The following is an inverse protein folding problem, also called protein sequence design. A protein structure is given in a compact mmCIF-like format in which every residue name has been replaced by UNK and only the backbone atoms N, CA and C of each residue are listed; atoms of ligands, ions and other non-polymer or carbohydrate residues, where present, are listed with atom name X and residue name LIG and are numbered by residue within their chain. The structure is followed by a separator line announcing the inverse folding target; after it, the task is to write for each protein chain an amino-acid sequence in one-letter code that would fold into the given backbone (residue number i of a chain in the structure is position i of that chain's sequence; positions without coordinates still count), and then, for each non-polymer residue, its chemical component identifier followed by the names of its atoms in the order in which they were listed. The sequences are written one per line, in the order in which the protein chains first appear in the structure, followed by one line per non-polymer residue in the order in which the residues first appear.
data_IF_199310629018
#
_entry.id   IF_199310629018
#
_cell.length_a   1.000
_cell.length_b   1.000
_cell.length_c   1.000
_cell.angle_alpha   90.00
_cell.angle_beta   90.00
_cell.angle_gamma   90.00
#
_symmetry.space_group_name_H-M   'P 1'
#
loop_
_entity.id
_entity.type
_entity.pdbx_description
1 polymer ?
#
# COMPACT_ATOMS: atom_id res chain seq x y z
N UNK A 1 -34.01 14.66 0.82
CA UNK A 1 -32.99 13.72 0.78
C UNK A 1 -33.11 14.00 2.73
N UNK A 2 -33.64 13.73 3.10
CA UNK A 2 -32.99 14.69 4.68
C UNK A 2 -32.59 13.80 5.70
N UNK A 3 -32.58 12.29 5.59
CA UNK A 3 -32.68 11.73 6.12
C UNK A 3 -30.84 11.13 6.21
N UNK A 4 -30.24 11.47 4.53
CA UNK A 4 -28.84 11.42 4.65
C UNK A 4 -28.55 12.88 5.39
N UNK A 5 -29.15 13.87 5.52
CA UNK A 5 -28.25 14.96 6.03
C UNK A 5 -28.58 15.13 7.41
N UNK A 6 -29.21 14.01 8.37
CA UNK A 6 -29.43 13.65 9.46
C UNK A 6 -28.51 12.99 10.22
N UNK A 7 -27.80 11.74 9.12
CA UNK A 7 -27.28 11.01 9.26
C UNK A 7 -25.62 11.84 9.31
N UNK A 8 -25.51 12.17 8.30
CA UNK A 8 -24.45 12.96 8.10
C UNK A 8 -23.36 13.44 9.17
N UNK A 9 -24.16 14.62 10.00
CA UNK A 9 -23.91 15.07 11.52
C UNK A 9 -23.59 13.99 12.44
N UNK A 10 -23.89 12.78 12.80
CA UNK A 10 -23.64 12.15 13.98
C UNK A 10 -22.39 11.32 12.97
N UNK A 11 -22.63 11.00 11.53
CA UNK A 11 -21.03 10.69 10.92
C UNK A 11 -19.45 11.51 11.66
N UNK A 12 -20.15 13.13 11.39
CA UNK A 12 -19.41 14.17 11.70
C UNK A 12 -18.77 14.06 13.06
N UNK A 13 -19.94 14.21 13.41
CA UNK A 13 -19.01 14.32 15.09
C UNK A 13 -18.49 12.93 15.34
N UNK A 14 -18.60 11.76 15.41
CA UNK A 14 -18.19 10.90 15.57
C UNK A 14 -17.01 10.54 15.10
N UNK A 15 -16.46 10.94 13.58
CA UNK A 15 -15.28 10.74 12.78
C UNK A 15 -14.49 12.12 13.60
N UNK A 16 -14.61 12.88 14.15
CA UNK A 16 -13.58 14.22 15.08
C UNK A 16 -13.63 13.42 16.21
N UNK A 17 -14.16 13.02 16.95
CA UNK A 17 -13.94 12.14 18.40
C UNK A 17 -13.07 11.04 17.93
N UNK A 18 -13.09 10.01 17.16
CA UNK A 18 -12.55 8.83 16.60
C UNK A 18 -11.09 9.48 16.62
N UNK A 19 -11.07 10.28 15.75
CA UNK A 19 -9.49 11.16 15.38
C UNK A 19 -8.87 11.79 16.50
N UNK A 20 -10.13 12.10 17.30
CA UNK A 20 -8.85 12.84 18.38
C UNK A 20 -8.65 12.03 19.38
N UNK A 21 -9.36 10.92 19.78
CA UNK A 21 -8.68 9.41 20.76
C UNK A 21 -7.12 9.12 19.68
N UNK A 22 -7.21 8.99 18.76
CA UNK A 22 -6.10 8.02 17.85
C UNK A 22 -4.79 8.83 18.13
N UNK A 23 -5.60 10.35 17.54
CA UNK A 23 -4.03 11.43 18.01
C UNK A 23 -3.23 11.48 19.07
N UNK A 24 -4.51 11.03 20.00
CA UNK A 24 -3.94 11.15 21.36
C UNK A 24 -2.76 10.15 21.00
N UNK A 25 -3.82 8.58 21.31
CA UNK A 25 -2.98 7.52 21.34
C UNK A 25 -1.75 7.30 20.63
N UNK A 26 -1.74 7.95 19.36
CA UNK A 26 -0.65 8.12 18.32
C UNK A 26 0.57 8.92 19.38
N UNK A 27 0.18 10.35 19.68
CA UNK A 27 0.95 10.82 20.23
C UNK A 27 1.69 10.92 21.93
N UNK A 28 0.83 10.06 22.61
CA UNK A 28 1.22 9.22 23.33
C UNK A 28 2.39 7.99 23.24
N UNK A 29 2.41 7.19 21.73
CA UNK A 29 3.32 6.00 21.58
C UNK A 29 4.31 7.18 21.33
N UNK A 30 4.38 7.99 20.78
CA UNK A 30 5.79 8.92 20.28
C UNK A 30 6.31 9.62 21.74
N UNK A 31 5.56 9.92 22.47
CA UNK A 31 6.43 10.27 23.78
C UNK A 31 7.02 9.57 24.70
N UNK A 32 6.12 8.13 24.33
CA UNK A 32 6.99 7.07 25.39
C UNK A 32 7.87 6.26 24.02
N UNK A 33 8.06 6.17 22.98
CA UNK A 33 9.30 5.66 22.20
C UNK A 33 10.14 6.75 22.45
N UNK A 34 10.15 7.85 22.77
CA UNK A 34 11.40 8.55 22.48
C UNK A 34 11.73 9.00 21.84
N UNK A 35 12.29 8.77 20.47
CA UNK A 35 12.85 8.48 19.61
C UNK A 35 12.86 9.77 18.89
N UNK A 36 13.71 10.63 18.08
CA UNK A 36 13.30 11.70 17.32
C UNK A 36 12.38 11.65 16.01
N UNK A 37 11.82 12.43 15.87
CA UNK A 37 10.92 12.60 14.73
C UNK A 37 11.41 12.35 13.36
N UNK A 38 12.83 13.09 13.39
CA UNK A 38 13.61 13.34 11.54
C UNK A 38 14.27 11.77 11.56
N UNK A 39 14.63 11.20 12.58
CA UNK A 39 15.17 9.63 12.52
C UNK A 39 13.81 8.66 12.48
N UNK A 40 12.46 8.85 12.93
CA UNK A 40 11.27 8.21 12.66
C UNK A 40 11.09 8.27 11.70
N UNK A 41 11.23 9.37 10.77
CA UNK A 41 10.95 9.69 9.20
C UNK A 41 11.96 9.27 8.21
N UNK A 42 13.24 9.06 8.49
CA UNK A 42 14.12 8.38 7.75
C UNK A 42 14.08 7.27 7.51
N UNK A 43 13.93 6.22 9.01
CA UNK A 43 13.69 4.75 9.09
C UNK A 43 12.42 4.61 8.23
N UNK A 44 11.68 5.43 8.38
CA UNK A 44 10.53 5.37 7.12
C UNK A 44 10.69 5.28 6.11
N UNK A 45 10.95 5.98 5.62
CA UNK A 45 11.70 6.27 4.04
C UNK A 45 12.51 5.25 3.97
N UNK A 46 13.72 4.61 4.72
CA UNK A 46 14.40 3.51 4.33
C UNK A 46 13.49 2.13 4.18
N UNK A 47 12.46 2.13 4.86
CA UNK A 47 11.23 0.88 5.23
C UNK A 47 10.84 1.53 3.56
N UNK A 48 10.17 2.44 3.20
CA UNK A 48 9.73 2.10 1.86
C UNK A 48 10.23 1.96 1.21
N UNK A 49 11.50 2.57 0.71
CA UNK A 49 12.84 2.24 -0.46
C UNK A 49 13.10 0.45 -0.19
N UNK A 50 13.15 0.23 0.74
CA UNK A 50 13.49 -1.54 1.28
C UNK A 50 11.84 -2.07 0.43
N UNK A 51 10.77 -1.74 0.77
CA UNK A 51 9.94 -2.62 0.41
C UNK A 51 8.90 -2.34 -0.58
N UNK A 52 9.27 -1.34 -1.68
CA UNK A 52 8.56 -1.08 -2.83
C UNK A 52 9.42 -1.53 -3.72
N UNK A 53 10.90 -1.86 -3.59
CA UNK A 53 11.75 -2.29 -4.83
C UNK A 53 10.87 -3.44 -5.76
N UNK A 54 11.58 -3.02 -6.98
CA UNK A 54 10.56 -4.00 -7.98
C UNK A 54 11.17 -5.60 -7.62
N UNK A 55 10.63 -6.21 -7.55
CA UNK A 55 10.93 -7.89 -7.37
C UNK A 55 12.13 -8.19 -8.74
N UNK A 56 13.30 -9.43 -8.48
CA UNK A 56 14.10 -9.86 -9.18
C UNK A 56 13.48 -10.55 -10.28
N UNK A 57 13.70 -9.72 -11.89
CA UNK A 57 12.73 -10.68 -12.99
C UNK A 57 13.87 -11.62 -13.30
N UNK A 58 12.97 -13.01 -13.92
CA UNK A 58 13.53 -14.02 -14.03
C UNK A 58 14.84 -13.90 -15.65
N UNK A 59 15.69 -14.13 -15.75
CA UNK A 59 17.09 -13.61 -16.68
C UNK A 59 16.90 -14.62 -18.18
N UNK A 60 16.06 -13.60 -18.82
CA UNK A 60 15.77 -14.77 -20.17
C UNK A 60 17.41 -14.59 -20.54
N UNK A 61 17.71 -16.13 -21.16
CA UNK A 61 18.76 -16.11 -21.83
C UNK A 61 18.59 -15.05 -23.01
N UNK A 62 19.94 -14.67 -23.35
CA UNK A 62 20.53 -13.42 -24.37
C UNK A 62 19.62 -14.04 -25.86
N UNK A 63 18.49 -13.09 -25.87
CA UNK A 63 17.99 -14.16 -28.02
C UNK A 63 16.90 -13.54 -27.68
N UNK A 64 15.56 -13.19 -26.79
CA UNK A 64 14.70 -12.56 -27.22
C UNK A 64 14.20 -11.54 -26.53
N UNK A 65 14.35 -10.23 -27.32
CA UNK A 65 14.36 -9.06 -26.26
C UNK A 65 12.36 -8.87 -26.86
N UNK A 66 11.22 -8.95 -25.99
CA UNK A 66 10.07 -8.97 -26.65
C UNK A 66 9.87 -7.49 -26.64
N UNK A 67 9.57 -6.99 -27.35
CA UNK A 67 8.63 -5.88 -27.51
C UNK A 67 8.75 -4.12 -27.19
N UNK A 68 9.85 -3.72 -28.01
CA UNK A 68 9.61 -1.79 -27.95
C UNK A 68 8.42 -1.41 -27.63
N UNK A 69 8.10 -1.06 -26.16
CA UNK A 69 6.90 0.11 -26.01
C UNK A 69 6.95 0.73 -26.78
N UNK A 70 6.21 1.32 -28.04
CA UNK A 70 6.01 2.07 -28.77
C UNK A 70 4.79 2.86 -27.52
N UNK A 71 5.58 4.04 -27.00
CA UNK A 71 5.33 5.17 -26.42
C UNK A 71 4.01 5.71 -27.47
N UNK A 72 2.72 5.93 -27.12
CA UNK A 72 2.17 6.59 -27.71
C UNK A 72 2.19 7.96 -27.66
N UNK A 73 2.41 8.53 -28.44
CA UNK A 73 2.18 9.88 -28.82
C UNK A 73 1.74 11.02 -28.45
N UNK A 74 0.30 10.42 -27.53
CA UNK A 74 -0.95 10.97 -27.38
C UNK A 74 -0.75 11.33 -25.71
N UNK A 75 0.36 10.73 -25.13
CA UNK A 75 0.28 10.84 -23.73
C UNK A 75 0.72 11.71 -22.99
N UNK A 76 -0.45 12.50 -21.74
CA UNK A 76 -0.20 13.26 -21.16
C UNK A 76 1.60 14.35 -21.00
N UNK A 77 1.90 15.31 -20.96
CA UNK A 77 3.23 15.56 -20.77
C UNK A 77 3.82 15.34 -18.92
N UNK A 78 3.02 14.79 -17.96
CA UNK A 78 3.18 14.12 -16.70
C UNK A 78 3.88 12.76 -17.07
N UNK A 79 3.18 12.10 -17.39
CA UNK A 79 3.72 10.41 -17.86
C UNK A 79 4.93 10.71 -18.30
N UNK A 80 4.88 11.12 -19.13
CA UNK A 80 6.65 11.20 -19.62
C UNK A 80 7.58 11.68 -19.36
N UNK A 81 7.06 12.81 -18.10
CA UNK A 81 8.25 13.16 -17.12
C UNK A 81 8.70 12.05 -16.34
N UNK A 82 7.26 11.13 -15.58
CA UNK A 82 7.61 10.60 -14.62
C UNK A 82 8.07 9.22 -15.40
N UNK A 83 8.26 8.68 -16.54
CA UNK A 83 9.06 8.12 -17.16
C UNK A 83 10.16 8.36 -17.27
N UNK A 84 10.53 9.45 -17.59
CA UNK A 84 12.19 9.82 -18.31
C UNK A 84 12.67 9.98 -16.81
N UNK A 85 11.95 10.60 -15.47
CA UNK A 85 12.36 10.14 -14.18
C UNK A 85 13.20 8.99 -13.64
N UNK A 86 11.75 7.82 -13.93
CA UNK A 86 12.36 6.10 -13.63
C UNK A 86 13.30 5.38 -14.43
N UNK A 87 13.47 6.27 -15.82
CA UNK A 87 14.59 5.59 -16.87
C UNK A 87 15.62 6.36 -16.20
N UNK A 88 16.09 7.64 -15.91
CA UNK A 88 16.97 8.21 -15.10
C UNK A 88 17.82 7.35 -13.64
N UNK A 89 16.87 6.95 -12.81
CA UNK A 89 17.15 6.14 -11.74
C UNK A 89 17.37 4.93 -12.18
N UNK A 90 16.81 4.12 -13.62
CA UNK A 90 16.98 2.99 -14.19
C UNK A 90 18.18 2.96 -14.41
N UNK A 91 19.05 4.15 -15.01
CA UNK A 91 20.46 4.06 -15.45
C UNK A 91 21.48 4.41 -14.88
N UNK A 92 20.89 5.06 -13.60
CA UNK A 92 21.72 5.28 -12.53
C UNK A 92 21.70 3.78 -11.79
N UNK A 93 21.07 2.83 -11.33
CA UNK A 93 21.28 1.81 -11.06
C UNK A 93 21.99 0.70 -11.88
N UNK A 94 21.77 0.83 -13.26
CA UNK A 94 22.96 0.27 -13.86
C UNK A 94 24.02 0.44 -14.04
N UNK A 95 24.02 1.46 -13.92
CA UNK A 95 25.85 2.00 -14.08
C UNK A 95 26.48 2.12 -12.80
N UNK A 96 26.00 1.81 -11.53
CA UNK A 96 26.38 1.08 -10.03
C UNK A 96 26.88 -0.16 -10.63
N UNK A 97 25.39 -0.94 -10.77
CA UNK A 97 25.75 -2.65 -10.89
C UNK A 97 27.13 -2.61 -11.69
N UNK A 98 27.08 -2.34 -12.98
CA UNK A 98 28.09 -2.09 -13.78
C UNK A 98 29.75 -2.04 -13.04
N UNK A 99 29.28 -0.80 -12.31
CA UNK A 99 30.70 -0.30 -12.01
C UNK A 99 31.55 -1.84 -10.68
N UNK A 100 29.96 -2.19 -10.22
CA UNK A 100 30.11 -3.13 -8.97
C UNK A 100 30.66 -4.13 -9.18
N UNK A 101 30.05 -4.88 -10.57
CA UNK A 101 30.79 -5.99 -11.89
C UNK A 101 32.23 -5.86 -11.96
N UNK A 102 32.79 -4.46 -12.70
CA UNK A 102 33.77 -4.21 -13.24
C UNK A 102 35.03 -4.55 -12.29
N UNK A 103 34.86 -3.93 -11.09
CA UNK A 103 35.51 -3.46 -9.94
C UNK A 103 35.78 -5.16 -9.37
N UNK A 104 34.47 -5.76 -9.59
CA UNK A 104 34.39 -7.69 -8.93
C UNK A 104 35.66 -8.11 -9.57
N UNK A 105 35.16 -8.04 -11.00
CA UNK A 105 36.18 -8.89 -12.33
C UNK A 105 37.29 -8.33 -12.29
N UNK A 106 37.90 -6.90 -11.88
CA UNK A 106 39.27 -6.85 -11.46
C UNK A 106 40.08 -7.50 -10.55
N UNK A 107 39.53 -7.92 -9.46
CA UNK A 107 39.90 -8.76 -8.53
C UNK A 107 40.28 -10.05 -8.90
N UNK A 108 39.75 -10.34 -9.81
CA UNK A 108 40.02 -11.15 -10.31
C UNK A 108 40.98 -11.90 -11.32
N UNK A 109 42.06 -12.79 -11.20
CA UNK A 109 42.94 -12.87 -11.65
C UNK A 109 43.05 -14.15 -13.48
N UNK A 110 43.49 -13.71 -13.98
CA UNK A 110 43.92 -14.10 -15.47
C UNK A 110 42.86 -15.31 -15.81
N UNK A 111 43.05 -16.71 -14.92
CA UNK A 111 42.46 -17.74 -15.05
C UNK A 111 41.20 -17.74 -14.42
N UNK A 112 40.73 -16.98 -13.14
CA UNK A 112 39.29 -16.94 -12.89
C UNK A 112 38.98 -15.89 -13.38
N UNK A 113 38.86 -14.77 -14.29
CA UNK A 113 38.14 -14.52 -14.83
C UNK A 113 37.38 -15.26 -16.28
N UNK A 114 38.51 -16.26 -16.92
CA UNK A 114 37.92 -17.33 -17.60
C UNK A 114 36.90 -18.44 -17.50
N UNK A 115 37.86 -18.45 -16.08
CA UNK A 115 36.38 -19.64 -15.16
C UNK A 115 35.33 -18.82 -14.85
N UNK A 116 35.20 -18.05 -14.58
CA UNK A 116 33.86 -17.20 -14.35
C UNK A 116 33.13 -16.70 -15.97
N UNK A 117 33.59 -16.73 -17.15
CA UNK A 117 33.00 -16.37 -18.55
C UNK A 117 32.16 -17.91 -18.95
N UNK A 118 32.82 -19.04 -18.06
CA UNK A 118 32.68 -20.50 -18.52
C UNK A 118 31.45 -20.90 -17.79
N UNK A 119 31.37 -20.24 -16.00
CA UNK A 119 30.71 -20.52 -14.95
C UNK A 119 29.11 -19.86 -15.58
N UNK A 120 29.29 -18.36 -16.34
CA UNK A 120 27.67 -17.44 -16.47
C UNK A 120 27.09 -18.37 -17.92
N UNK A 121 27.98 -19.39 -18.29
CA UNK A 121 27.02 -19.90 -19.76
C UNK A 121 26.92 -21.29 -18.83
N UNK A 122 27.08 -21.66 -17.62
CA UNK A 122 26.40 -22.68 -17.42
C UNK A 122 25.16 -22.64 -17.28
N UNK A 123 24.12 -24.40 -18.08
CA UNK A 123 23.09 -24.26 -17.81
C UNK A 123 22.38 -24.45 -16.42
N UNK A 124 23.39 -25.21 -15.71
CA UNK A 124 22.81 -25.11 -14.18
C UNK A 124 22.55 -23.47 -13.57
N UNK A 125 24.08 -23.00 -13.53
CA UNK A 125 23.81 -21.30 -12.61
C UNK A 125 22.66 -21.03 -13.03
N UNK A 126 22.42 -20.62 -14.60
CA UNK A 126 21.42 -20.49 -14.89
C UNK A 126 19.99 -20.47 -14.19
N UNK A 127 19.49 -22.26 -14.33
CA UNK A 127 18.54 -22.87 -12.81
C UNK A 127 18.93 -22.14 -11.88
N UNK A 128 19.54 -22.24 -11.17
CA UNK A 128 20.08 -21.81 -10.03
C UNK A 128 19.27 -20.44 -9.92
N UNK A 129 20.33 -19.55 -11.03
CA UNK A 129 19.40 -18.00 -10.39
C UNK A 129 17.62 -18.17 -10.57
N UNK A 130 17.26 -18.79 -12.05
CA UNK A 130 15.97 -18.65 -12.39
C UNK A 130 14.83 -19.37 -10.65
N UNK A 131 15.44 -20.44 -10.13
CA UNK A 131 14.69 -20.86 -8.96
C UNK A 131 14.73 -20.10 -8.16
N UNK A 132 15.86 -19.39 -8.03
CA UNK A 132 15.65 -18.48 -6.86
C UNK A 132 14.89 -17.27 -6.94
N UNK A 133 15.30 -16.99 -8.19
CA UNK A 133 14.21 -15.56 -8.68
C UNK A 133 12.62 -15.90 -8.45
N UNK A 134 12.22 -17.38 -8.90
CA UNK A 134 10.91 -18.26 -9.06
C UNK A 134 10.54 -18.10 -7.19
N UNK A 135 11.72 -18.59 -6.45
CA UNK A 135 11.51 -18.73 -5.11
C UNK A 135 10.86 -17.26 -4.06
N UNK A 136 11.85 -16.20 -4.30
CA UNK A 136 11.79 -15.00 -4.36
C UNK A 136 9.79 -14.14 -4.56
N UNK A 137 9.74 -14.70 -6.06
CA UNK A 137 8.43 -14.15 -6.23
C UNK A 137 7.19 -15.22 -5.43
N UNK A 138 7.37 -16.52 -5.07
CA UNK A 138 6.66 -17.33 -4.63
C UNK A 138 6.06 -16.69 -3.39
N UNK A 139 7.31 -16.40 -2.21
CA UNK A 139 7.62 -15.73 -1.05
C UNK A 139 6.88 -15.04 -1.04
N UNK A 140 6.86 -13.54 -1.95
CA UNK A 140 6.04 -12.29 -1.77
C UNK A 140 4.42 -12.23 -2.07
N UNK A 141 4.22 -13.26 -3.30
CA UNK A 141 2.92 -13.67 -3.40
C UNK A 141 2.38 -14.40 -2.54
N UNK A 142 2.83 -14.69 -1.52
CA UNK A 142 2.42 -15.77 -0.21
C UNK A 142 2.25 -14.54 0.79
N UNK A 143 2.98 -14.29 0.79
CA UNK A 143 3.05 -12.87 2.02
C UNK A 143 2.04 -11.40 1.68
N UNK A 144 1.55 -11.33 0.46
CA UNK A 144 0.52 -10.47 -0.37
C UNK A 144 -0.96 -10.82 -0.24
N UNK A 145 -0.76 -12.23 -0.33
CA UNK A 145 -2.39 -13.06 -0.06
C UNK A 145 -2.30 -13.40 1.19
N UNK A 146 -1.00 -13.42 2.40
CA UNK A 146 -1.75 -13.30 3.99
C UNK A 146 -2.20 -11.91 4.11
N UNK A 147 -1.56 -10.77 3.77
CA UNK A 147 -2.17 -9.70 4.34
C UNK A 147 -3.56 -9.59 3.83
N UNK A 148 -3.88 -9.92 2.22
CA UNK A 148 -5.09 -9.40 1.96
C UNK A 148 -6.17 -10.57 2.43
N UNK A 149 -5.93 -11.35 2.97
CA UNK A 149 -7.07 -12.76 4.13
C UNK A 149 -6.95 -11.95 5.09
N UNK A 150 -5.77 -11.51 6.00
CA UNK A 150 -6.24 -10.84 7.52
C UNK A 150 -6.98 -9.28 6.74
N UNK A 151 -6.60 -8.62 6.23
CA UNK A 151 -7.35 -7.48 5.76
C UNK A 151 -8.81 -7.74 5.71
N UNK A 152 -9.43 -9.19 5.06
CA UNK A 152 -10.70 -9.63 4.87
C UNK A 152 -11.12 -10.11 6.44
N UNK A 153 -9.96 -10.83 6.95
CA UNK A 153 -10.91 -11.09 8.39
C UNK A 153 -10.94 -10.05 9.21
N UNK A 154 -10.47 -8.94 9.61
CA UNK A 154 -10.38 -7.80 10.09
C UNK A 154 -11.78 -7.15 9.60
N UNK A 155 -12.31 -6.92 7.99
CA UNK A 155 -13.50 -6.46 8.06
C UNK A 155 -14.72 -7.16 8.15
N UNK A 156 -14.47 -8.28 8.13
CA UNK A 156 -15.78 -9.40 8.66
C UNK A 156 -15.74 -9.17 10.09
N UNK A 157 -14.70 -8.95 11.40
CA UNK A 157 -14.75 -8.90 12.60
C UNK A 157 -15.62 -7.25 12.86
N UNK A 158 -15.71 -6.54 11.68
CA UNK A 158 -15.84 -5.16 12.25
C UNK A 158 -17.47 -4.49 11.89
N UNK A 159 -18.44 -5.32 10.59
CA UNK A 159 -18.98 -4.88 10.35
C UNK A 159 -20.04 -6.24 10.16
N UNK A 160 -21.57 -5.96 10.43
CA UNK A 160 -22.81 -6.77 10.18
C UNK A 160 -23.29 -5.86 8.99
N UNK A 161 -23.11 -6.85 7.95
CA UNK A 161 -24.07 -6.46 6.87
C UNK A 161 -24.15 -5.77 5.24
N UNK A 162 -23.85 -4.83 5.16
CA UNK A 162 -23.02 -3.77 3.97
C UNK A 162 -22.05 -4.31 3.42
N UNK A 163 -20.84 -4.80 3.75
CA UNK A 163 -19.95 -4.70 2.81
C UNK A 163 -19.57 -6.36 2.10
N UNK A 164 -20.69 -6.66 2.66
CA UNK A 164 -20.59 -8.48 2.05
C UNK A 164 -20.06 -8.45 0.72
N UNK A 165 -20.70 -7.76 -0.07
CA UNK A 165 -20.46 -8.22 -2.03
C UNK A 165 -18.59 -7.49 -1.82
N UNK A 166 -18.44 -6.72 -1.56
CA UNK A 166 -17.15 -6.37 -1.26
C UNK A 166 -16.17 -7.17 -0.98
N UNK A 167 -16.24 -7.73 0.28
CA UNK A 167 -15.38 -9.20 0.89
C UNK A 167 -15.58 -9.80 -0.25
N UNK A 168 -16.58 -10.39 -0.57
CA UNK A 168 -16.93 -11.71 -1.95
C UNK A 168 -15.86 -11.40 -2.68
N UNK A 169 -15.87 -10.14 -3.66
CA UNK A 169 -15.16 -9.44 -4.49
C UNK A 169 -13.35 -9.89 -4.24
N UNK A 170 -13.59 -9.44 -3.06
CA UNK A 170 -11.92 -9.46 -2.29
C UNK A 170 -11.29 -10.94 -2.25
N UNK A 171 -12.51 -12.15 -1.70
CA UNK A 171 -12.07 -13.29 -1.92
C UNK A 171 -12.44 -13.95 -2.93
N UNK A 172 -13.05 -13.30 -3.93
CA UNK A 172 -12.90 -14.38 -5.17
C UNK A 172 -11.50 -13.97 -5.61
N UNK A 173 -11.16 -12.39 -5.63
CA UNK A 173 -9.73 -11.76 -6.22
C UNK A 173 -8.76 -12.93 -5.68
N UNK A 174 -8.74 -12.84 -4.63
CA UNK A 174 -7.82 -13.82 -4.04
C UNK A 174 -7.71 -15.25 -4.19
N UNK A 175 -9.07 -16.17 -4.36
CA UNK A 175 -8.85 -17.57 -4.91
C UNK A 175 -8.50 -17.37 -6.32
N UNK A 176 -8.83 -16.69 -7.30
CA UNK A 176 -8.57 -16.36 -8.57
C UNK A 176 -6.77 -16.27 -8.95
N UNK A 177 -6.02 -15.53 -8.23
CA UNK A 177 -4.81 -15.79 -7.98
C UNK A 177 -3.82 -16.93 -7.20
N UNK A 178 -4.72 -17.65 -6.40
CA UNK A 178 -4.22 -19.10 -6.02
C UNK A 178 -3.79 -19.71 -6.84
N UNK A 179 -4.13 -19.75 -8.29
CA UNK A 179 -3.35 -21.00 -9.00
C UNK A 179 -2.52 -20.38 -10.07
N UNK A 180 -2.35 -19.18 -9.95
CA UNK A 180 -1.13 -18.70 -10.44
C UNK A 180 -0.07 -18.60 -9.63
N UNK A 181 -0.26 -19.15 -8.44
CA UNK A 181 0.94 -19.35 -7.26
C UNK A 181 1.68 -20.33 -7.23
N UNK A 182 0.73 -21.36 -7.15
CA UNK A 182 1.15 -22.58 -7.47
C UNK A 182 1.52 -22.88 -8.43
N UNK A 183 1.41 -22.59 -10.01
CA UNK A 183 1.66 -22.64 -11.34
C UNK A 183 3.32 -21.97 -10.92
N UNK A 184 3.55 -20.88 -9.70
CA UNK A 184 5.18 -20.46 -9.69
C UNK A 184 5.40 -21.61 -9.30
N UNK A 185 5.53 -21.98 -7.82
CA UNK A 185 5.46 -23.04 -7.16
C UNK A 185 6.19 -24.50 -7.65
N UNK A 186 5.03 -25.04 -8.65
CA UNK A 186 5.08 -26.35 -9.75
C UNK A 186 6.20 -25.48 -10.58
N UNK A 187 6.77 -24.64 -11.18
CA UNK A 187 8.06 -23.99 -12.08
C UNK A 187 9.05 -24.22 -11.00
N UNK A 188 9.09 -23.79 -10.08
CA UNK A 188 10.41 -23.72 -9.25
C UNK A 188 10.44 -24.92 -8.88
N UNK A 189 9.70 -26.12 -8.42
CA UNK A 189 10.02 -27.50 -8.31
C UNK A 189 10.31 -28.26 -9.53
N UNK A 190 10.28 -27.94 -10.39
CA UNK A 190 10.66 -28.45 -11.78
C UNK A 190 11.97 -27.90 -12.38
N UNK A 191 12.68 -26.85 -11.72
CA UNK A 191 14.17 -26.25 -12.07
C UNK A 191 14.56 -27.35 -11.30
N UNK A 192 14.25 -27.54 -9.63
CA UNK A 192 14.79 -28.29 -8.49
C UNK A 192 14.89 -29.57 -9.18
N UNK A 193 14.48 -30.40 -10.34
CA UNK A 193 14.48 -31.39 -10.35
C UNK A 193 15.80 -31.61 -11.77
N UNK A 194 15.37 -30.33 -12.06
CA UNK A 194 16.47 -30.16 -13.50
C UNK A 194 17.57 -30.16 -13.06
N UNK A 195 18.03 -29.49 -12.17
CA UNK A 195 19.27 -28.89 -11.09
C UNK A 195 19.44 -30.51 -10.67
N UNK A 196 18.57 -31.67 -10.02
CA UNK A 196 19.27 -32.44 -9.26
C UNK A 196 20.11 -33.69 -10.83
N UNK A 197 19.31 -33.47 -11.58
CA UNK A 197 19.31 -34.30 -13.08
C UNK A 197 20.22 -33.43 -13.42
N UNK A 198 21.28 -32.22 -13.62
CA UNK A 198 22.14 -32.12 -14.02
C UNK A 198 23.85 -32.20 -12.97
N UNK A 199 23.16 -32.05 -11.78
CA UNK A 199 24.10 -32.90 -10.49
C UNK A 199 24.64 -34.44 -10.82
N UNK A 200 23.25 -35.25 -10.64
CA UNK A 200 23.68 -36.66 -11.11
C UNK A 200 24.64 -36.28 -12.53
N UNK A 201 24.65 -35.86 -13.77
CA UNK A 201 25.02 -35.94 -14.62
C UNK A 201 26.18 -35.07 -14.71
N UNK A 202 26.79 -34.69 -13.11
CA UNK A 202 28.39 -34.00 -13.37
C UNK A 202 28.77 -33.30 -14.30
N UNK A 203 27.63 -32.38 -14.92
CA UNK A 203 27.49 -30.92 -15.25
C UNK A 203 27.27 -30.03 -14.51
N UNK A 204 27.45 -29.97 -13.47
CA UNK A 204 26.81 -28.98 -12.22
C UNK A 204 28.61 -28.59 -11.75
N UNK A 205 28.80 -27.50 -11.29
CA UNK A 205 29.80 -27.21 -10.43
C UNK A 205 30.34 -28.28 -8.81
N UNK A 206 31.44 -28.72 -8.42
CA UNK A 206 32.01 -29.81 -7.48
C UNK A 206 31.05 -28.92 -6.60
N UNK A 207 30.78 -30.18 -5.09
CA UNK A 207 30.19 -29.95 -3.90
C UNK A 207 28.91 -28.83 -4.35
N UNK A 208 28.21 -29.05 -5.44
CA UNK A 208 26.61 -28.15 -5.24
C UNK A 208 25.78 -29.51 -4.56
N UNK A 209 25.10 -28.90 -3.57
CA UNK A 209 23.55 -29.50 -2.77
C UNK A 209 22.39 -28.65 -4.11
N UNK A 210 21.28 -29.51 -4.65
CA UNK A 210 20.19 -28.94 -5.39
C UNK A 210 19.22 -28.14 -3.83
N UNK A 211 18.65 -27.49 -4.32
CA UNK A 211 17.73 -26.74 -3.60
C UNK A 211 16.30 -27.62 -3.74
N UNK A 212 15.78 -27.58 -2.17
CA UNK A 212 14.58 -28.27 -1.68
C UNK A 212 13.44 -28.08 -2.25
N UNK A 213 12.46 -28.67 -2.84
CA UNK A 213 11.24 -28.94 -3.54
C UNK A 213 9.99 -28.33 -2.32
N UNK A 214 9.14 -27.18 -2.70
CA UNK A 214 8.29 -26.81 -1.96
C UNK A 214 7.27 -27.39 -1.85
N UNK A 215 6.81 -28.05 -0.87
CA UNK A 215 5.26 -29.16 -0.72
C UNK A 215 3.91 -28.01 -1.02
N UNK A 216 3.46 -28.96 -2.05
CA UNK A 216 2.49 -28.18 -2.58
C UNK A 216 0.98 -28.37 -1.86
N UNK A 217 0.81 -29.20 -1.00
CA UNK A 217 -0.35 -29.58 -0.26
C UNK A 217 -0.21 -28.48 0.67
N UNK A 218 0.97 -27.94 1.67
CA UNK A 218 1.32 -26.77 2.59
C UNK A 218 1.66 -25.53 1.90
N UNK A 219 1.25 -25.40 0.79
CA UNK A 219 2.06 -24.27 0.16
C UNK A 219 1.17 -23.00 0.70
N UNK A 220 0.10 -23.30 1.10
CA UNK A 220 -1.01 -21.80 1.78
C UNK A 220 -1.15 -21.69 3.27
N UNK A 221 -0.27 -23.19 3.67
CA UNK A 221 -0.53 -22.81 5.54
C UNK A 221 0.28 -21.66 6.17
N UNK A 222 1.48 -22.01 5.44
CA UNK A 222 2.65 -20.57 5.54
C UNK A 222 2.95 -20.47 7.06
N UNK A 223 3.52 -21.67 7.94
CA UNK A 223 3.99 -21.85 9.00
C UNK A 223 5.54 -20.96 9.03
N UNK A 224 5.69 -21.00 9.93
CA UNK A 224 6.88 -20.24 10.32
C UNK A 224 8.59 -20.84 9.97
N UNK A 225 8.09 -22.24 10.42
CA UNK A 225 9.03 -23.66 9.94
C UNK A 225 9.13 -24.28 8.38
N UNK A 226 8.34 -23.41 7.23
CA UNK A 226 8.01 -24.32 6.29
C UNK A 226 9.55 -23.74 5.06
N UNK A 227 9.68 -24.84 4.31
CA UNK A 227 11.16 -25.20 3.75
C UNK A 227 11.13 -24.13 2.56
N UNK A 228 9.75 -23.24 2.65
CA UNK A 228 9.48 -22.08 1.80
C UNK A 228 10.60 -21.00 2.41
N UNK A 229 11.29 -20.86 3.34
CA UNK A 229 11.90 -19.73 3.96
C UNK A 229 13.39 -20.21 3.71
N UNK A 230 13.91 -21.52 3.68
CA UNK A 230 14.97 -21.69 3.31
C UNK A 230 16.23 -21.61 1.95
N UNK A 231 16.96 -21.03 1.91
CA UNK A 231 17.76 -20.88 0.93
C UNK A 231 18.66 -21.94 0.51
N UNK A 232 18.37 -23.20 1.04
CA UNK A 232 19.50 -24.35 0.37
C UNK A 232 19.67 -24.64 -1.27
N UNK A 233 20.67 -24.33 -1.35
CA UNK A 233 21.13 -24.73 -3.03
C UNK A 233 21.11 -23.64 -3.64
N UNK A 234 19.91 -22.34 -3.34
CA UNK A 234 20.41 -21.53 -4.28
C UNK A 234 20.91 -20.11 -3.91
N UNK A 235 21.84 -20.24 -2.59
CA UNK A 235 22.87 -19.44 -2.26
C UNK A 235 22.32 -18.16 -1.90
N UNK A 236 22.79 -18.16 -0.35
CA UNK A 236 22.59 -16.85 1.08
C UNK A 236 22.98 -15.75 -0.09
N UNK A 237 21.89 -14.46 0.08
CA UNK A 237 22.84 -13.10 -0.53
C UNK A 237 24.13 -12.88 0.11
N UNK A 238 24.98 -12.53 -0.92
CA UNK A 238 26.10 -12.30 0.42
C UNK A 238 25.30 -10.73 0.90
N UNK A 239 24.58 -10.93 1.71
CA UNK A 239 24.64 -9.81 2.90
C UNK A 239 26.38 -8.70 2.64
N UNK A 240 25.96 -8.09 2.22
CA UNK A 240 27.03 -7.08 2.35
C UNK A 240 27.60 -7.31 3.78
N UNK A 241 29.07 -7.47 3.96
CA UNK A 241 29.47 -7.55 5.07
C UNK A 241 28.71 -6.74 6.01
N UNK A 242 28.19 -7.58 7.64
CA UNK A 242 28.09 -6.24 8.65
C UNK A 242 27.33 -5.12 8.67
N UNK A 243 26.20 -5.19 7.82
CA UNK A 243 25.58 -4.52 7.96
C UNK A 243 24.29 -4.98 8.97
N UNK A 244 24.51 -4.27 10.56
CA UNK A 244 23.50 -3.87 11.50
C UNK A 244 22.12 -4.29 10.75
N UNK A 245 21.06 -5.08 10.94
CA UNK A 245 19.74 -5.01 10.66
C UNK A 245 19.26 -2.99 10.87
N UNK A 246 18.54 -2.88 9.85
CA UNK A 246 17.84 -0.98 10.19
C UNK A 246 17.33 -1.34 11.25
N UNK A 247 17.12 0.00 11.73
CA UNK A 247 16.50 0.24 13.53
C UNK A 247 14.80 0.00 13.22
N UNK A 248 14.55 0.54 11.60
CA UNK A 248 12.60 0.32 11.65
C UNK A 248 12.30 -1.40 11.43
N UNK A 249 13.19 -2.54 11.00
CA UNK A 249 12.81 -4.30 11.40
C UNK A 249 13.73 -4.59 12.70
N UNK A 250 14.50 -3.88 13.65
CA UNK A 250 15.43 -4.70 14.67
C UNK A 250 15.24 -3.92 15.91
N UNK A 251 14.59 -2.65 16.27
CA UNK A 251 14.15 -2.07 17.23
C UNK A 251 12.21 -1.49 17.05
N UNK A 252 11.72 -2.71 18.36
CA UNK A 252 10.59 -2.26 18.41
C UNK A 252 10.04 -1.02 18.87
N UNK A 253 10.41 -0.14 19.36
CA UNK A 253 10.33 1.67 19.48
C UNK A 253 10.26 1.81 18.39
N UNK A 254 11.40 1.82 17.66
CA UNK A 254 11.63 2.62 15.66
C UNK A 254 10.15 2.03 15.37
N UNK A 255 9.64 0.92 15.17
CA UNK A 255 8.50 0.24 14.72
C UNK A 255 7.49 0.66 14.94
N UNK A 256 7.45 1.02 16.82
CA UNK A 256 6.02 1.84 17.47
C UNK A 256 5.87 2.93 16.81
N UNK A 257 7.14 3.69 17.29
CA UNK A 257 6.90 5.33 16.53
C UNK A 257 6.81 5.43 15.43
N UNK A 258 7.69 4.48 14.05
CA UNK A 258 7.02 4.69 12.69
C UNK A 258 5.40 4.92 12.55
N UNK A 259 4.83 3.51 13.23
CA UNK A 259 3.25 3.37 13.24
C UNK A 259 2.55 4.72 13.46
N UNK A 260 2.85 5.32 15.17
CA UNK A 260 2.44 6.24 15.83
C UNK A 260 2.98 7.34 14.90
N UNK A 261 3.82 7.83 14.14
CA UNK A 261 3.88 8.93 13.25
C UNK A 261 3.20 8.85 12.17
N UNK A 262 2.83 7.93 11.43
CA UNK A 262 2.10 7.54 10.70
C UNK A 262 0.33 7.79 10.72
N UNK A 263 0.04 7.19 11.79
CA UNK A 263 -1.03 7.79 12.43
C UNK A 263 -1.74 8.96 12.92
N UNK A 264 -0.41 9.65 13.04
CA UNK A 264 -0.56 11.27 13.67
C UNK A 264 -0.65 12.11 12.24
N UNK A 265 0.19 12.00 11.62
CA UNK A 265 0.34 12.39 10.29
C UNK A 265 -1.18 12.21 9.51
N UNK A 266 -1.95 11.00 9.36
CA UNK A 266 -3.47 10.47 9.03
C UNK A 266 -4.49 11.40 9.51
N UNK A 267 -4.06 11.61 11.06
CA UNK A 267 -5.00 11.90 12.06
C UNK A 267 -5.32 13.47 11.50
N UNK A 268 -4.02 14.28 11.42
CA UNK A 268 -3.97 15.64 11.20
C UNK A 268 -4.73 15.83 9.39
N UNK A 269 -4.25 14.76 8.86
CA UNK A 269 -4.70 14.86 7.41
C UNK A 269 -6.62 14.62 7.15
N UNK A 270 -7.01 13.85 8.09
CA UNK A 270 -8.35 13.84 8.51
C UNK A 270 -9.18 14.91 9.14
N UNK A 271 -8.30 15.62 10.30
CA UNK A 271 -8.76 17.07 10.71
C UNK A 271 -9.13 17.85 9.76
N UNK A 272 -8.00 17.81 9.21
CA UNK A 272 -8.25 18.84 8.26
C UNK A 272 -9.37 18.69 6.99
N UNK A 273 -9.96 17.68 6.70
CA UNK A 273 -10.83 17.12 5.53
C UNK A 273 -12.20 17.33 6.56
N UNK A 274 -12.22 16.55 7.85
CA UNK A 274 -13.49 16.88 8.86
C UNK A 274 -14.11 18.34 9.12
N UNK A 275 -12.59 19.14 9.05
CA UNK A 275 -12.88 20.92 9.36
C UNK A 275 -13.23 21.21 8.19
N UNK A 276 -12.96 21.05 6.61
CA UNK A 276 -13.88 21.23 5.17
C UNK A 276 -15.08 20.88 5.57
N UNK A 277 -15.13 19.69 5.77
CA UNK A 277 -16.96 19.20 5.73
C UNK A 277 -17.59 19.93 6.63
N UNK A 278 -17.09 20.64 7.47
CA UNK A 278 -17.92 20.93 8.91
C UNK A 278 -17.98 22.73 8.08
N UNK A 279 -17.17 22.90 7.69
CA UNK A 279 -17.49 24.49 6.73
C UNK A 279 -18.33 24.05 6.01
N UNK A 280 -18.46 23.39 4.99
CA UNK A 280 -19.21 22.50 3.52
C UNK A 280 -20.66 22.76 3.65
N UNK A 281 -21.03 22.10 4.99
CA UNK A 281 -22.31 21.86 5.49
C UNK A 281 -23.03 23.17 5.66
N UNK A 282 -22.14 24.11 6.66
CA UNK A 282 -22.59 25.32 7.25
C UNK A 282 -22.81 26.13 6.10
N UNK A 283 -22.34 26.39 4.83
CA UNK A 283 -22.10 27.57 3.85
C UNK A 283 -23.23 26.94 2.75
N UNK A 284 -23.20 25.62 2.80
CA UNK A 284 -24.82 24.87 1.81
C UNK A 284 -25.76 25.29 2.87
N UNK A 285 -25.76 25.39 4.10
CA UNK A 285 -27.35 25.60 4.84
C UNK A 285 -27.37 27.04 4.94
N UNK A 286 -26.65 27.73 4.97
CA UNK A 286 -26.66 29.19 4.54
C UNK A 286 -27.15 29.84 2.98
N UNK A 287 -26.81 29.16 2.09
CA UNK A 287 -27.16 29.01 1.21
C UNK A 287 -28.52 28.85 0.65
N UNK A 288 -28.67 27.45 1.01
CA UNK A 288 -30.27 26.96 1.04
C UNK A 288 -31.05 27.88 1.78
N UNK A 289 -30.80 28.52 3.05
CA UNK A 289 -31.65 29.32 3.70
C UNK A 289 -32.02 30.53 3.05
N UNK A 290 -30.86 31.04 2.77
CA UNK A 290 -31.18 32.59 1.59
C UNK A 290 -31.44 32.62 0.55
N UNK A 291 -31.91 31.26 -0.43
CA UNK A 291 -32.29 31.25 -1.74
C UNK A 291 -34.02 30.64 -1.97
N UNK A 292 -33.71 29.98 -0.26
CA UNK A 292 -35.35 29.65 0.43
C UNK A 292 -36.53 31.00 0.30
N UNK A 293 -35.43 31.89 0.87
CA UNK A 293 -36.25 32.88 1.83
C UNK A 293 -36.43 33.92 0.25
N UNK A 294 -35.64 34.05 -0.47
CA UNK A 294 -35.54 35.02 -2.02
C UNK A 294 -36.43 34.61 -2.27
N UNK A 295 -37.09 33.10 -2.96
CA UNK A 295 -37.67 32.56 -3.56
C UNK A 295 -39.41 32.94 -2.79
N UNK A 296 -39.56 32.58 -1.58
CA UNK A 296 -40.54 33.45 -0.99
C UNK A 296 -41.18 34.67 -1.46
N UNK A 297 -40.19 35.41 -1.04
CA UNK A 297 -39.94 36.90 -1.38
C UNK A 297 -41.04 37.07 -2.68
N UNK A 298 -39.96 36.63 -3.79
CA UNK A 298 -40.59 36.53 -5.11
C UNK A 298 -41.83 35.90 -5.79
N UNK A 299 -42.36 35.12 -4.38
CA UNK A 299 -43.24 34.39 -5.28
C UNK A 299 -44.69 34.83 -5.77
N UNK A 300 -45.37 34.47 -6.79
CA UNK A 300 -46.45 34.70 -7.17
C UNK A 300 -47.27 33.61 -7.44
N UNK A 301 -47.51 32.34 -7.05
CA UNK A 301 -48.16 31.11 -6.97
C UNK A 301 -48.44 30.92 -5.90
N UNK A 302 -49.38 30.18 -5.16
CA UNK A 302 -49.98 29.87 -4.22
C UNK A 302 -49.29 28.02 -3.44
N UNK A 303 -49.30 27.40 -4.68
CA UNK A 303 -48.67 26.24 -4.36
C UNK A 303 -46.82 25.84 -4.63
N UNK A 304 -46.80 26.94 -5.16
CA UNK A 304 -44.62 27.27 -4.97
C UNK A 304 -44.90 27.27 -3.74
N UNK A 305 -45.24 28.72 -3.18
CA UNK A 305 -45.03 29.05 -1.79
C UNK A 305 -45.95 28.14 -0.79
N UNK A 306 -46.44 27.61 -0.99
CA UNK A 306 -46.99 26.34 0.39
C UNK A 306 -45.55 25.45 0.26
N UNK A 307 -45.28 25.07 -0.85
CA UNK A 307 -44.18 23.87 -1.06
C UNK A 307 -42.70 24.62 -0.39
N UNK A 308 -42.52 25.47 -0.57
CA UNK A 308 -41.10 26.75 -0.51
C UNK A 308 -41.13 26.81 1.55
N UNK A 309 -42.60 27.08 2.09
CA UNK A 309 -42.71 27.63 3.16
C UNK A 309 -42.16 25.99 4.03
N UNK A 310 -42.88 25.32 3.50
CA UNK A 310 -42.70 23.55 4.28
C UNK A 310 -40.75 23.10 4.09
N UNK A 311 -40.59 23.72 3.14
CA UNK A 311 -38.79 23.65 2.81
C UNK A 311 -38.44 24.58 3.75
N UNK A 312 -38.75 25.36 4.26
CA UNK A 312 -38.22 26.69 5.44
C UNK A 312 -38.19 25.83 6.53
N UNK A 313 -39.75 25.61 6.72
CA UNK A 313 -39.89 24.28 8.10
C UNK A 313 -38.74 23.85 8.21
N UNK A 314 -38.81 22.38 7.09
CA UNK A 314 -37.39 21.38 7.18
C UNK A 314 -36.21 21.82 7.61
N UNK A 315 -36.08 23.18 7.05
CA UNK A 315 -34.35 23.55 7.31
C UNK A 315 -34.32 23.68 9.06
N UNK A 316 -35.05 24.54 9.27
CA UNK A 316 -35.42 25.09 10.61
C UNK A 316 -35.62 23.80 12.01
N UNK A 317 -36.36 22.76 11.41
CA UNK A 317 -35.63 21.76 11.99
C UNK A 317 -34.66 20.79 12.52
N UNK A 318 -34.08 20.75 10.67
CA UNK A 318 -32.76 20.47 10.56
C UNK A 318 -31.66 21.46 11.67
N UNK A 319 -31.69 22.47 11.54
CA UNK A 319 -30.84 23.50 12.36
C UNK A 319 -30.80 23.24 13.62
N UNK A 320 -32.30 23.08 14.30
CA UNK A 320 -31.93 22.62 15.95
C UNK A 320 -31.43 21.07 16.25
N UNK A 321 -31.56 20.24 15.20
CA UNK A 321 -30.92 19.30 15.38
C UNK A 321 -29.71 18.98 14.72
N UNK A 322 -29.04 20.16 14.10
CA UNK A 322 -27.65 20.45 13.44
C UNK A 322 -26.94 20.25 15.07
N UNK A 323 -27.20 21.86 15.11
CA UNK A 323 -26.68 22.86 16.37
C UNK A 323 -25.90 22.02 17.87
N UNK A 324 -27.30 21.13 17.99
CA UNK A 324 -26.82 20.07 19.34
C UNK A 324 -25.84 19.65 18.83
N UNK A 325 -25.76 18.29 18.02
CA UNK A 325 -24.89 17.47 17.64
C UNK A 325 -23.42 18.08 16.94
N UNK A 326 -23.78 19.23 16.78
CA UNK A 326 -21.77 19.67 15.98
C UNK A 326 -21.46 20.48 16.89
N UNK A 327 -22.17 20.61 18.26
CA UNK A 327 -21.64 21.44 19.34
C UNK A 327 -20.23 20.65 19.55
N UNK A 328 -19.04 21.36 19.72
CA UNK A 328 -17.73 20.99 19.57
C UNK A 328 -17.07 20.55 18.25
N UNK A 329 -17.33 20.45 17.36
CA UNK A 329 -16.47 20.15 16.20
C UNK A 329 -16.29 21.59 15.60
N UNK A 330 -14.80 21.87 15.18
CA UNK A 330 -14.24 22.61 14.99
C UNK A 330 -14.47 23.29 13.62
N UNK A 331 -14.59 24.58 13.57
CA UNK A 331 -15.19 25.43 12.23
C UNK A 331 -13.98 26.79 12.44
N UNK A 332 -14.69 27.18 10.85
CA UNK A 332 -13.96 28.47 10.53
C UNK A 332 -14.18 29.41 11.43
N UNK A 333 -13.61 30.39 11.82
CA UNK A 333 -13.83 31.66 12.32
C UNK A 333 -14.94 32.73 11.77
N UNK A 334 -14.58 32.81 10.42
CA UNK A 334 -15.17 33.40 9.53
C UNK A 334 -16.29 32.71 8.92
N UNK A 335 -16.58 32.09 9.35
CA UNK A 335 -18.06 31.36 8.56
C UNK A 335 -19.44 32.31 8.84
N UNK A 336 -20.36 32.13 8.09
CA UNK A 336 -21.77 32.72 7.55
C UNK A 336 -22.41 32.16 9.17
N UNK A 337 -23.70 32.80 9.98
CA UNK A 337 -23.96 32.51 10.73
C UNK A 337 -25.28 31.01 9.42
N UNK A 338 -25.90 30.10 10.40
CA UNK A 338 -26.53 29.90 9.84
C UNK A 338 -27.61 30.33 8.99
N UNK A 339 -28.52 30.95 9.42
CA UNK A 339 -29.10 31.82 8.87
C UNK A 339 -30.32 32.03 9.50
N UNK A 340 -31.11 31.00 9.99
CA UNK A 340 -32.32 31.47 10.76
C UNK A 340 -32.17 31.79 11.85
N UNK A 341 -32.91 33.06 12.20
CA UNK A 341 -32.51 33.60 13.91
C UNK A 341 -33.11 32.96 14.90
N UNK A 342 -33.05 33.09 15.98
CA UNK A 342 -33.44 32.33 17.10
C UNK A 342 -34.81 32.15 17.43
N UNK A 343 -35.59 33.48 16.68
CA UNK A 343 -36.91 33.59 16.91
C UNK A 343 -37.41 33.16 15.45
N UNK A 344 -37.17 32.44 14.81
CA UNK A 344 -37.47 31.56 13.38
C UNK A 344 -37.27 30.39 13.63
N UNK A 345 -37.13 29.90 14.89
CA UNK A 345 -36.03 28.20 14.79
C UNK A 345 -37.01 27.42 15.52
#
# INVERSE_FOLDING_TARGET
NNEALYKLRLWLRRKVLVCAEKLKDAEEVLRVCGIPEEVLRDEWQAQIKAQTKPLPRKFLTYGSLPNLVIIDMSSESWDVAAAELELQSGLDTLQRAQRKVTKKEDTLGVDAKHQLRSLVKSPFLTKKMNARALKMRIRERLRSRKFELDRLERSYRKQRSVEQRINEHTQDSVKRRDPGISQLAHKYNKLCEEMKTLIRQKKAPRNVVAPIQIDMEKLFELDVDDDIWLDVGLGYEEAGDETVPPLWLSDDNVRAGIRALTDRDRCHEEQARLYEERNAIQLWFNEEWRVVNAAIQQGTDGDMQFQLNQRKDSLCRLLVVWERTLAGVPFAEELPDWGPKPDEL
#
